data_IF_975819661112
#
_entry.id   IF_975819661112
#
_cell.length_a   1.000
_cell.length_b   1.000
_cell.length_c   1.000
_cell.angle_alpha   90.00
_cell.angle_beta   90.00
_cell.angle_gamma   90.00
#
_symmetry.space_group_name_H-M   'P 1'
#
loop_
_entity.id
_entity.type
_entity.pdbx_description
1 polymer ?
#
# COMPACT_ATOMS: atom_id res chain seq x y z
N UNK A 1 -34.41 -2.69 -0.78
CA UNK A 1 -33.07 -2.66 -0.19
C UNK A 1 -31.98 -2.62 -1.12
N UNK A 2 -31.00 -2.06 -0.85
CA UNK A 2 -29.82 -1.43 -2.16
C UNK A 2 -28.91 -2.35 -1.93
N UNK A 3 -28.43 -3.43 -2.28
CA UNK A 3 -27.33 -4.30 -2.15
C UNK A 3 -26.74 -4.05 -2.78
N UNK A 4 -25.30 -3.24 -1.62
CA UNK A 4 -24.17 -3.50 -2.69
C UNK A 4 -23.33 -4.25 -3.12
N UNK A 5 -23.20 -3.60 -4.68
CA UNK A 5 -22.57 -5.11 -5.82
C UNK A 5 -21.15 -4.86 -5.17
N UNK A 6 -20.67 -6.23 -4.13
CA UNK A 6 -19.11 -6.27 -4.17
C UNK A 6 -18.39 -6.00 -5.46
N UNK A 7 -17.62 -5.32 -5.22
CA UNK A 7 -16.58 -4.58 -6.48
C UNK A 7 -15.66 -5.69 -6.35
N UNK A 8 -14.96 -6.83 -6.43
CA UNK A 8 -14.18 -7.70 -6.36
C UNK A 8 -12.88 -7.48 -6.72
N UNK A 9 -12.53 -6.68 -7.51
CA UNK A 9 -11.58 -6.35 -7.48
C UNK A 9 -10.42 -5.15 -6.50
N UNK A 10 -11.64 -4.23 -6.46
CA UNK A 10 -11.53 -3.28 -5.55
C UNK A 10 -11.09 -3.42 -4.11
N UNK A 11 -11.96 -4.80 -3.72
CA UNK A 11 -11.97 -5.46 -2.62
C UNK A 11 -10.80 -6.17 -2.20
N UNK A 12 -10.27 -6.70 -3.42
CA UNK A 12 -8.78 -7.79 -3.30
C UNK A 12 -7.57 -6.67 -3.24
N UNK A 13 -7.57 -5.23 -3.71
CA UNK A 13 -6.88 -4.21 -3.72
C UNK A 13 -6.57 -3.77 -2.54
N UNK A 14 -7.77 -2.79 -2.07
CA UNK A 14 -7.78 -2.76 -0.42
C UNK A 14 -7.37 -3.87 0.81
N UNK A 15 -7.21 -5.04 0.39
CA UNK A 15 -7.01 -5.99 0.89
C UNK A 15 -5.62 -6.05 1.14
N UNK A 16 -5.02 -6.06 -0.28
CA UNK A 16 -3.39 -6.10 -0.25
C UNK A 16 -2.23 -4.36 0.05
N UNK A 17 -3.49 -3.27 0.16
CA UNK A 17 -3.08 -2.17 0.32
C UNK A 17 -3.14 -2.47 2.25
N UNK A 18 -4.20 -2.80 2.80
CA UNK A 18 -4.26 -3.08 4.19
C UNK A 18 -3.15 -3.99 4.74
N UNK A 19 -2.72 -5.11 4.01
CA UNK A 19 -1.66 -6.12 4.20
C UNK A 19 -0.36 -4.94 4.11
N UNK A 20 0.39 -4.55 3.20
CA UNK A 20 0.98 -3.29 2.77
C UNK A 20 1.24 -2.29 3.75
N UNK A 21 0.22 -1.37 4.13
CA UNK A 21 0.35 -0.61 4.90
C UNK A 21 0.56 -1.69 6.78
N UNK A 22 0.38 -2.34 7.36
CA UNK A 22 0.51 -3.22 8.44
C UNK A 22 1.91 -3.81 8.59
N UNK A 23 2.61 -4.26 7.79
CA UNK A 23 3.79 -5.20 7.89
C UNK A 23 4.99 -4.35 6.95
N UNK A 24 4.62 -3.69 6.04
CA UNK A 24 6.14 -3.03 4.84
C UNK A 24 6.27 -3.90 4.55
N UNK A 25 5.90 -5.16 4.03
CA UNK A 25 6.21 -6.38 3.10
C UNK A 25 6.16 -5.63 2.09
N UNK A 26 6.90 -6.55 0.61
CA UNK A 26 6.97 -6.43 -1.09
C UNK A 26 5.14 -6.96 -0.91
N UNK A 27 5.24 -6.37 -2.12
CA UNK A 27 3.42 -6.43 -2.74
C UNK A 27 3.11 -7.82 -3.08
N UNK A 28 4.14 -8.69 -3.86
CA UNK A 28 3.92 -10.30 -4.26
C UNK A 28 3.54 -11.24 -2.95
N UNK A 29 4.15 -10.85 -1.96
CA UNK A 29 3.94 -11.24 -0.39
C UNK A 29 2.90 -10.74 0.28
N UNK A 30 2.59 -9.83 -0.05
CA UNK A 30 0.98 -9.63 0.09
C UNK A 30 -0.45 -10.24 -0.76
N UNK A 31 -0.06 -10.22 -1.74
CA UNK A 31 -0.74 -10.99 -2.14
C UNK A 31 -0.92 -12.52 -2.20
N UNK A 32 0.26 -12.98 -1.83
CA UNK A 32 0.33 -14.22 -1.97
C UNK A 32 -0.21 -14.62 0.08
N UNK A 33 -0.06 -13.67 0.68
CA UNK A 33 -0.95 -13.87 1.92
C UNK A 33 -2.14 -13.51 1.98
N UNK A 34 -3.06 -12.55 1.28
CA UNK A 34 -4.35 -12.05 0.98
C UNK A 34 -5.12 -13.53 0.65
N UNK A 35 -3.76 -14.00 -0.25
CA UNK A 35 -4.69 -15.30 -1.25
C UNK A 35 -4.59 -16.82 -0.33
N UNK A 36 -3.91 -16.79 0.46
CA UNK A 36 -3.65 -17.76 1.18
C UNK A 36 -4.73 -17.38 2.25
N UNK A 37 -4.97 -16.56 3.28
CA UNK A 37 -6.28 -15.55 4.48
C UNK A 37 -7.45 -16.12 3.18
N UNK A 38 -7.88 -15.77 2.50
CA UNK A 38 -8.82 -16.01 1.65
C UNK A 38 -9.05 -17.86 0.82
N UNK A 39 -8.01 -18.34 0.85
CA UNK A 39 -8.20 -19.80 0.52
C UNK A 39 -8.44 -20.49 1.44
N UNK A 40 -7.79 -20.23 2.60
CA UNK A 40 -8.28 -20.49 4.18
C UNK A 40 -9.97 -20.50 4.37
N UNK A 41 -10.13 -19.26 4.00
CA UNK A 41 -12.26 -19.26 4.65
C UNK A 41 -12.73 -19.49 3.67
N UNK A 42 -12.22 -20.03 2.48
CA UNK A 42 -13.09 -20.99 1.14
C UNK A 42 -12.80 -22.16 1.50
N UNK A 43 -12.20 -22.70 2.26
CA UNK A 43 -12.41 -24.15 2.56
C UNK A 43 -13.31 -24.12 3.76
N UNK A 44 -13.40 -23.48 4.63
CA UNK A 44 -14.31 -23.42 5.69
C UNK A 44 -15.98 -23.21 4.93
N UNK A 45 -15.83 -21.68 3.98
CA UNK A 45 -16.63 -21.57 3.41
C UNK A 45 -17.19 -21.92 1.93
N UNK A 46 -17.02 -22.72 1.57
CA UNK A 46 -17.25 -23.39 -0.16
C UNK A 46 -17.87 -22.71 -0.43
N UNK A 47 -19.18 -22.13 -1.20
CA UNK A 47 -20.38 -21.77 -1.07
C UNK A 47 -20.31 -20.33 -1.46
N UNK A 48 -19.56 -19.80 -0.48
CA UNK A 48 -19.13 -18.02 -0.72
C UNK A 48 -18.83 -17.54 -1.82
N UNK A 49 -19.26 -17.09 -2.98
CA UNK A 49 -18.86 -16.73 -3.84
C UNK A 49 -18.38 -15.54 -4.58
N UNK A 50 -19.05 -14.49 -3.28
CA UNK A 50 -18.32 -13.02 -3.32
C UNK A 50 -17.01 -13.50 -2.74
N UNK A 51 -16.59 -14.65 -1.84
CA UNK A 51 -14.80 -14.50 -1.48
C UNK A 51 -14.37 -15.20 -2.58
N UNK A 52 -14.61 -15.98 -3.12
CA UNK A 52 -14.01 -16.76 -4.23
C UNK A 52 -13.71 -15.47 -5.79
N UNK A 53 -14.72 -14.81 -5.88
CA UNK A 53 -14.42 -13.87 -6.52
C UNK A 53 -13.06 -12.68 -6.40
N UNK A 54 -13.31 -12.36 -4.81
CA UNK A 54 -12.35 -11.65 -4.53
C UNK A 54 -10.90 -12.35 -4.94
N UNK A 55 -10.97 -13.47 -4.12
CA UNK A 55 -9.97 -14.21 -4.15
C UNK A 55 -9.27 -14.26 -5.89
N UNK A 56 -10.22 -14.58 -6.68
CA UNK A 56 -9.66 -14.60 -8.19
C UNK A 56 -9.05 -13.38 -8.71
N UNK A 57 -9.87 -12.61 -8.61
CA UNK A 57 -9.20 -11.03 -8.03
C UNK A 57 -8.12 -10.51 -8.19
N UNK A 58 -7.28 -11.36 -7.46
CA UNK A 58 -5.82 -11.40 -7.21
C UNK A 58 -4.54 -11.57 -8.24
N UNK A 59 -5.39 -12.49 -9.05
CA UNK A 59 -4.56 -13.05 -10.07
C UNK A 59 -4.98 -12.46 -11.34
N UNK A 60 -5.29 -11.01 -11.40
CA UNK A 60 -5.96 -10.17 -12.54
C UNK A 60 -4.31 -9.33 -12.58
N UNK A 61 -3.95 -9.34 -14.18
CA UNK A 61 -2.97 -8.56 -14.44
C UNK A 61 -2.89 -7.09 -13.97
N UNK A 62 -4.01 -6.38 -14.29
CA UNK A 62 -4.22 -4.96 -13.69
C UNK A 62 -4.97 -4.64 -12.02
N UNK A 63 -4.52 -5.93 -11.18
CA UNK A 63 -4.96 -5.27 -9.69
C UNK A 63 -4.61 -4.52 -9.16
N UNK A 64 -3.17 -4.25 -9.28
CA UNK A 64 -2.54 -2.66 -8.80
C UNK A 64 -2.56 -1.27 -9.11
N UNK A 65 -3.28 -0.79 -8.87
CA UNK A 65 -3.66 0.70 -9.69
C UNK A 65 -2.35 1.85 -8.61
N UNK A 66 -1.40 1.83 -9.43
CA UNK A 66 -0.03 2.09 -9.42
C UNK A 66 -0.54 3.88 -9.10
N UNK A 67 -1.63 4.41 -9.34
CA UNK A 67 -1.86 5.67 -9.07
C UNK A 67 -2.33 5.83 -7.79
N UNK A 68 -2.99 4.76 -6.90
CA UNK A 68 -4.13 4.99 -5.75
C UNK A 68 -3.44 3.57 -5.25
N UNK A 69 -2.61 3.32 -4.91
CA UNK A 69 -2.20 2.74 -4.04
C UNK A 69 -1.51 3.01 -2.54
N UNK A 70 -1.25 2.25 -1.79
CA UNK A 70 -0.81 2.96 -0.63
C UNK A 70 1.07 3.36 -0.46
N UNK A 71 1.64 2.91 -1.43
CA UNK A 71 2.92 3.08 -1.80
C UNK A 71 2.54 4.68 -2.58
N UNK A 72 1.96 4.51 -3.57
CA UNK A 72 1.75 6.05 -4.14
C UNK A 72 1.26 7.20 -3.29
N UNK A 73 0.72 7.29 -2.14
CA UNK A 73 0.29 7.88 -0.84
C UNK A 73 1.76 8.00 -0.23
N UNK A 74 2.49 6.97 0.09
CA UNK A 74 3.63 8.12 0.78
C UNK A 74 4.32 8.06 0.12
N UNK A 75 4.62 7.64 -0.93
CA UNK A 75 5.54 8.52 -2.23
C UNK A 75 5.19 10.13 -2.39
N UNK A 76 3.92 10.18 -2.43
CA UNK A 76 2.88 11.92 -2.40
C UNK A 76 3.59 12.68 -1.53
N UNK A 77 3.15 12.43 -0.29
CA UNK A 77 3.88 12.85 1.11
C UNK A 77 4.97 13.16 1.35
N UNK A 78 5.99 12.11 1.37
CA UNK A 78 7.39 12.47 1.22
C UNK A 78 8.07 13.17 0.21
N UNK A 79 7.60 13.47 -0.54
CA UNK A 79 8.11 14.41 -1.91
C UNK A 79 7.85 15.25 -1.32
N UNK A 80 6.67 15.85 -0.92
CA UNK A 80 6.14 16.91 -0.09
C UNK A 80 7.15 17.27 0.99
N UNK A 81 7.28 16.08 1.83
CA UNK A 81 7.64 16.60 3.14
C UNK A 81 9.24 17.14 2.90
N UNK A 82 10.15 16.38 1.74
CA UNK A 82 11.49 16.85 1.36
C UNK A 82 11.39 18.00 0.85
N UNK A 83 10.39 18.19 -0.14
CA UNK A 83 10.38 19.91 -0.58
C UNK A 83 9.97 21.14 0.21
N UNK A 84 9.30 20.54 1.15
CA UNK A 84 9.03 22.02 2.02
C UNK A 84 10.27 22.02 3.01
N UNK A 85 11.52 21.06 3.45
CA UNK A 85 12.15 20.79 3.91
C UNK A 85 13.29 21.59 3.29
N UNK A 86 13.43 21.54 1.75
CA UNK A 86 14.26 22.04 1.10
C UNK A 86 13.99 23.91 0.99
N UNK A 87 12.90 23.55 0.66
CA UNK A 87 12.40 25.19 0.74
C UNK A 87 12.61 26.22 1.92
N UNK A 88 12.50 25.52 3.33
CA UNK A 88 12.25 26.24 4.58
C UNK A 88 13.58 26.03 4.68
N UNK A 89 15.05 25.62 4.36
CA UNK A 89 16.70 25.85 4.35
C UNK A 89 16.93 26.28 3.50
N UNK A 90 16.18 26.69 2.13
CA UNK A 90 16.89 27.85 1.05
C UNK A 90 16.39 29.55 2.08
N UNK A 91 15.65 28.96 2.39
CA UNK A 91 14.57 30.47 3.80
C UNK A 91 15.07 30.90 5.06
N UNK A 92 16.01 29.94 5.15
CA UNK A 92 15.82 29.95 7.04
C UNK A 92 17.32 29.24 7.00
N UNK A 93 18.47 29.64 7.32
CA UNK A 93 19.91 29.16 7.33
C UNK A 93 20.03 28.14 8.99
N UNK A 94 19.39 27.30 8.73
CA UNK A 94 19.04 26.24 10.11
C UNK A 94 20.03 24.92 9.56
N UNK A 95 20.92 24.76 10.74
CA UNK A 95 21.74 23.92 10.59
C UNK A 95 21.29 22.22 10.43
N UNK A 96 21.28 21.47 9.71
CA UNK A 96 21.22 19.91 8.66
C UNK A 96 20.68 19.11 10.39
N UNK A 97 21.33 19.30 11.39
CA UNK A 97 21.57 18.73 12.84
C UNK A 97 20.10 18.69 13.62
N UNK A 98 18.90 19.61 13.38
CA UNK A 98 18.17 19.52 14.41
C UNK A 98 16.97 18.56 13.18
N UNK A 99 17.22 17.94 12.20
CA UNK A 99 16.30 17.52 11.40
C UNK A 99 16.53 16.48 10.68
N UNK A 100 17.86 16.31 10.88
CA UNK A 100 18.43 14.52 10.07
C UNK A 100 17.62 13.55 10.41
N UNK A 101 17.30 13.11 11.16
CA UNK A 101 16.86 11.68 12.11
C UNK A 101 14.95 11.67 11.02
N UNK A 102 14.30 13.00 11.01
CA UNK A 102 13.57 12.75 10.35
C UNK A 102 13.63 12.97 8.72
N UNK A 103 15.27 13.44 8.13
CA UNK A 103 15.53 13.48 7.10
C UNK A 103 16.04 11.98 6.31
N UNK A 104 16.64 11.08 7.35
CA UNK A 104 16.86 9.47 6.86
C UNK A 104 15.64 8.41 7.53
N UNK A 105 14.75 9.24 8.21
CA UNK A 105 13.58 8.08 7.76
C UNK A 105 12.50 8.19 6.48
N UNK A 106 12.50 9.35 6.51
CA UNK A 106 11.76 9.75 5.02
C UNK A 106 12.60 9.23 3.99
N UNK A 107 13.67 8.99 3.58
CA UNK A 107 15.03 8.53 2.67
C UNK A 107 14.91 6.76 2.92
N UNK A 108 14.82 6.68 4.28
CA UNK A 108 14.54 5.13 4.56
C UNK A 108 13.06 4.48 3.90
N UNK A 109 12.22 5.16 4.10
CA UNK A 109 10.64 4.83 3.63
C UNK A 109 10.88 5.21 2.14
N UNK A 110 11.73 5.77 1.52
CA UNK A 110 11.86 5.90 0.20
C UNK A 110 12.24 4.68 -0.45
N UNK A 111 13.43 4.72 0.15
CA UNK A 111 13.89 3.11 -0.21
C UNK A 111 13.51 2.01 -0.33
N UNK A 112 12.80 1.71 0.58
CA UNK A 112 11.75 0.95 0.91
C UNK A 112 10.92 0.66 -0.17
N UNK A 113 10.37 1.35 -0.66
CA UNK A 113 9.15 1.80 -1.85
C UNK A 113 9.71 1.25 -3.24
N UNK A 114 11.37 1.89 -3.60
CA UNK A 114 11.88 1.84 -4.86
C UNK A 114 12.60 0.74 -4.86
N UNK A 115 12.55 -0.18 -3.55
CA UNK A 115 13.25 -1.72 -3.64
C UNK A 115 12.28 -2.70 -4.29
N UNK A 116 11.06 -2.30 -4.49
CA UNK A 116 10.15 -3.25 -4.95
C UNK A 116 10.66 -3.98 -6.74
#
# INVERSE_FOLDING_TARGET
MYTPVLNAKEKARELIDIMRQQTDTPIDVCIETVSFMLGALLADLPAEEALRSVRNALFEDDLIDINNCYDAKIMQKLITELTDNIEDKEQQSWTLKDDEEALIESLHQLASILLI
#
